data_IF_944669316504
#
_entry.id   IF_944669316504
#
_cell.length_a   1.000
_cell.length_b   1.000
_cell.length_c   1.000
_cell.angle_alpha   90.00
_cell.angle_beta   90.00
_cell.angle_gamma   90.00
#
_symmetry.space_group_name_H-M   'P 1'
#
loop_
_entity.id
_entity.type
_entity.pdbx_description
1 polymer ?
#
# COMPACT_ATOMS: atom_id res chain seq x y z
N UNK A 1 10.41 2.45 -20.22
CA UNK A 1 11.17 1.36 -20.29
C UNK A 1 10.76 0.05 -19.20
N UNK A 2 10.24 -1.07 -20.42
CA UNK A 2 9.60 -2.38 -19.71
C UNK A 2 10.59 -3.48 -20.93
N UNK A 3 9.85 -4.64 -20.64
CA UNK A 3 9.93 -5.72 -21.83
C UNK A 3 9.13 -5.53 -22.79
N UNK A 4 7.95 -4.65 -23.01
CA UNK A 4 7.41 -4.48 -24.22
C UNK A 4 6.15 -3.18 -23.73
N UNK A 5 5.83 -2.80 -25.18
CA UNK A 5 4.87 -1.90 -25.03
C UNK A 5 3.45 -2.28 -26.08
N UNK A 6 2.46 -1.24 -25.41
CA UNK A 6 1.18 -1.39 -26.44
C UNK A 6 0.91 -0.67 -26.93
N UNK A 7 0.98 -0.81 -28.43
CA UNK A 7 0.88 0.33 -29.49
C UNK A 7 -0.58 -0.81 -30.39
N UNK A 8 -1.38 0.40 -30.31
CA UNK A 8 -2.45 0.29 -30.66
C UNK A 8 -3.56 -1.04 -30.57
N UNK A 9 -2.98 -1.87 -29.96
CA UNK A 9 -3.71 -2.85 -29.19
C UNK A 9 -2.40 -4.16 -29.63
N UNK A 10 -1.05 -4.27 -30.38
CA UNK A 10 -0.39 -4.57 -30.75
C UNK A 10 1.06 -4.76 -29.49
N UNK A 11 1.62 -5.77 -28.70
CA UNK A 11 2.31 -5.98 -28.07
C UNK A 11 3.91 -5.59 -28.85
N UNK A 12 4.31 -4.57 -28.71
CA UNK A 12 5.64 -4.73 -29.62
C UNK A 12 7.04 -5.03 -28.24
N UNK A 13 7.92 -5.95 -28.71
CA UNK A 13 9.00 -5.92 -27.38
C UNK A 13 10.15 -4.53 -27.53
N UNK A 14 10.35 -4.59 -26.48
CA UNK A 14 11.39 -3.37 -26.54
C UNK A 14 13.00 -4.10 -26.19
N UNK A 15 13.99 -3.03 -26.62
CA UNK A 15 15.61 -3.93 -26.43
C UNK A 15 15.48 -4.31 -25.07
N UNK A 16 14.94 -4.02 -23.61
CA UNK A 16 15.03 -4.74 -22.36
C UNK A 16 14.25 -5.90 -22.64
N UNK A 17 13.36 -6.58 -23.33
CA UNK A 17 13.37 -7.91 -23.59
C UNK A 17 14.69 -8.98 -24.12
N UNK A 18 15.37 -7.74 -25.27
CA UNK A 18 16.35 -8.73 -25.23
C UNK A 18 17.09 -9.07 -24.55
N UNK A 19 17.32 -7.96 -23.55
CA UNK A 19 18.85 -7.98 -22.62
C UNK A 19 18.55 -9.03 -20.78
N UNK A 20 16.77 -9.28 -21.16
CA UNK A 20 16.36 -10.58 -19.86
C UNK A 20 16.71 -12.19 -20.47
N UNK A 21 16.62 -11.93 -21.94
CA UNK A 21 16.86 -13.15 -22.71
C UNK A 21 18.67 -13.89 -22.34
N UNK A 22 19.62 -12.76 -22.84
CA UNK A 22 21.22 -12.55 -23.17
C UNK A 22 21.85 -12.24 -22.14
N UNK A 23 21.58 -11.79 -20.89
CA UNK A 23 22.64 -11.32 -19.81
C UNK A 23 21.90 -12.33 -18.86
N UNK A 24 22.44 -12.87 -18.12
CA UNK A 24 22.44 -13.54 -17.37
C UNK A 24 22.30 -12.88 -15.74
N UNK A 25 21.25 -13.24 -15.05
CA UNK A 25 20.85 -12.83 -13.74
C UNK A 25 20.37 -10.93 -13.82
N UNK A 26 19.98 -10.52 -15.47
CA UNK A 26 19.25 -9.05 -16.05
C UNK A 26 17.63 -9.10 -15.48
N UNK A 27 17.37 -10.66 -15.15
CA UNK A 27 16.05 -10.60 -14.94
C UNK A 27 15.59 -10.55 -12.96
N UNK A 28 16.55 -10.39 -12.48
CA UNK A 28 16.99 -10.48 -10.79
C UNK A 28 16.48 -8.50 -10.63
N UNK A 29 16.44 -7.87 -12.04
CA UNK A 29 16.07 -6.29 -11.40
C UNK A 29 15.08 -6.07 -11.03
N UNK A 30 14.50 -5.61 -9.97
CA UNK A 30 12.81 -5.71 -9.77
C UNK A 30 12.09 -3.73 -10.36
N UNK A 31 13.12 -2.86 -10.13
CA UNK A 31 12.69 -1.98 -11.02
C UNK A 31 13.26 -1.56 -12.10
N UNK A 32 12.97 -1.91 -13.26
CA UNK A 32 13.57 -1.35 -14.70
C UNK A 32 13.23 0.30 -15.13
N UNK A 33 12.80 1.10 -14.45
CA UNK A 33 13.08 2.18 -14.70
C UNK A 33 14.37 2.61 -13.77
N UNK A 34 15.11 2.07 -13.11
CA UNK A 34 16.51 2.46 -12.69
C UNK A 34 17.49 2.56 -13.78
N UNK A 35 16.88 1.55 -15.17
CA UNK A 35 18.61 1.45 -15.91
C UNK A 35 18.26 3.14 -16.48
N UNK A 36 16.99 4.01 -16.17
CA UNK A 36 16.79 4.67 -17.23
C UNK A 36 17.74 6.20 -17.49
N UNK A 37 18.20 6.13 -15.82
CA UNK A 37 19.59 6.79 -15.28
C UNK A 37 20.87 6.58 -15.83
N UNK A 38 21.23 5.24 -16.91
CA UNK A 38 22.18 4.57 -17.18
C UNK A 38 21.90 5.19 -18.48
N UNK A 39 20.69 4.99 -19.33
CA UNK A 39 20.37 5.26 -20.76
C UNK A 39 20.60 6.95 -20.75
N UNK A 40 20.04 7.90 -19.79
CA UNK A 40 20.31 8.91 -19.70
C UNK A 40 21.50 9.67 -19.86
N UNK A 41 22.40 8.63 -19.09
CA UNK A 41 24.15 9.18 -19.16
C UNK A 41 24.49 9.20 -19.85
N UNK A 42 24.26 7.78 -20.87
CA UNK A 42 25.06 7.23 -22.42
C UNK A 42 24.54 8.15 -23.64
N UNK A 43 22.96 8.45 -23.28
CA UNK A 43 22.30 9.41 -24.56
C UNK A 43 23.03 10.62 -24.45
N UNK A 44 23.27 11.13 -23.22
CA UNK A 44 23.88 12.60 -23.02
C UNK A 44 25.38 12.90 -24.10
N UNK A 45 26.08 11.52 -23.30
CA UNK A 45 27.15 11.37 -24.23
C UNK A 45 27.47 10.70 -25.85
N UNK A 46 26.07 10.06 -25.98
CA UNK A 46 25.99 10.78 -28.08
C UNK A 46 25.20 12.02 -28.57
N UNK A 47 24.23 12.79 -27.54
CA UNK A 47 24.22 14.10 -27.90
C UNK A 47 25.37 14.97 -28.48
N UNK A 48 26.64 14.84 -27.13
CA UNK A 48 27.41 15.61 -27.03
C UNK A 48 28.65 15.13 -28.39
N UNK A 49 28.80 13.69 -28.53
CA UNK A 49 29.34 13.18 -29.82
C UNK A 49 29.04 13.80 -31.43
N UNK A 50 27.60 13.64 -31.36
CA UNK A 50 26.67 14.58 -32.23
C UNK A 50 26.87 15.75 -32.37
N UNK A 51 26.55 16.66 -31.57
CA UNK A 51 26.99 18.29 -31.14
C UNK A 51 28.40 17.96 -32.61
N UNK A 52 29.36 17.75 -31.54
CA UNK A 52 30.63 17.82 -31.51
C UNK A 52 30.76 17.77 -33.58
N UNK A 53 30.27 16.76 -33.91
CA UNK A 53 30.28 16.69 -35.39
C UNK A 53 29.40 17.42 -36.25
N UNK A 54 28.58 17.87 -35.75
CA UNK A 54 27.73 18.67 -36.34
C UNK A 54 28.66 20.45 -36.46
N UNK A 55 28.96 20.34 -34.77
CA UNK A 55 29.37 21.76 -35.11
C UNK A 55 30.98 21.80 -36.21
N UNK A 56 31.74 20.73 -35.97
CA UNK A 56 33.15 20.81 -36.75
C UNK A 56 32.71 20.79 -38.52
N UNK A 57 31.31 20.08 -39.07
CA UNK A 57 31.19 19.93 -40.44
C UNK A 57 30.58 21.79 -40.41
N UNK A 58 29.69 22.72 -39.26
CA UNK A 58 29.03 23.42 -39.79
C UNK A 58 30.63 24.87 -39.56
N UNK A 59 31.97 24.32 -38.83
CA UNK A 59 32.81 25.08 -38.59
C UNK A 59 33.17 26.19 -39.62
N UNK A 60 33.26 26.09 -40.95
CA UNK A 60 33.66 27.14 -41.94
C UNK A 60 32.03 27.73 -42.43
N UNK A 61 30.67 27.73 -41.88
CA UNK A 61 29.88 28.44 -41.88
C UNK A 61 29.51 29.31 -40.67
N UNK A 62 30.07 29.10 -39.91
CA UNK A 62 30.23 29.48 -38.17
C UNK A 62 31.02 30.63 -38.21
N UNK A 63 32.15 30.96 -39.26
CA UNK A 63 32.38 32.25 -39.24
C UNK A 63 31.21 33.53 -39.45
N UNK A 64 30.34 33.06 -40.11
CA UNK A 64 29.22 34.20 -40.32
C UNK A 64 28.69 34.20 -39.22
N UNK A 65 28.01 35.84 -38.55
CA UNK A 65 27.49 35.48 -37.49
C UNK A 65 26.33 35.32 -37.25
N UNK A 66 24.68 35.09 -38.62
CA UNK A 66 23.85 34.82 -38.74
C UNK A 66 24.07 33.07 -38.16
N UNK A 67 24.64 32.18 -38.49
CA UNK A 67 24.74 31.20 -38.17
C UNK A 67 25.27 31.14 -36.27
N UNK A 68 25.85 31.64 -35.74
CA UNK A 68 26.39 31.71 -34.39
C UNK A 68 24.97 32.53 -33.83
N UNK A 69 24.35 33.36 -34.33
CA UNK A 69 23.31 33.71 -33.57
C UNK A 69 22.20 32.53 -33.53
N UNK A 70 21.87 31.93 -34.59
CA UNK A 70 20.44 30.37 -34.37
C UNK A 70 21.37 29.70 -33.75
N UNK A 71 22.35 29.00 -33.71
CA UNK A 71 23.04 28.11 -32.57
C UNK A 71 22.75 28.71 -31.23
N UNK A 72 23.39 29.76 -31.09
CA UNK A 72 23.07 30.51 -29.72
C UNK A 72 21.31 30.19 -29.23
N UNK A 73 20.41 30.81 -30.09
CA UNK A 73 19.31 30.34 -30.16
C UNK A 73 18.71 29.23 -29.79
N UNK A 74 19.01 28.26 -30.58
CA UNK A 74 18.67 26.58 -30.40
C UNK A 74 18.86 26.62 -29.10
N UNK A 75 20.62 26.59 -28.73
CA UNK A 75 21.09 26.44 -27.46
C UNK A 75 20.02 26.89 -26.57
N UNK A 76 19.79 28.47 -26.58
CA UNK A 76 18.92 29.19 -25.34
C UNK A 76 17.75 28.44 -25.26
N UNK A 77 16.96 27.89 -26.51
CA UNK A 77 15.44 27.52 -26.54
C UNK A 77 15.79 25.93 -26.07
N UNK A 78 16.76 24.90 -26.40
CA UNK A 78 17.18 23.80 -25.15
C UNK A 78 17.12 23.90 -23.68
N UNK A 79 17.69 25.16 -23.33
CA UNK A 79 17.78 25.28 -22.09
C UNK A 79 16.27 25.63 -21.30
N UNK A 80 15.70 26.63 -22.18
CA UNK A 80 14.57 27.25 -21.94
C UNK A 80 13.82 25.88 -21.70
N UNK A 81 13.88 25.31 -22.77
CA UNK A 81 12.83 24.12 -22.44
C UNK A 81 12.94 22.86 -21.45
N UNK A 82 14.58 23.00 -21.16
CA UNK A 82 15.01 21.99 -20.09
C UNK A 82 14.70 22.94 -18.80
N UNK A 83 14.56 24.07 -18.59
CA UNK A 83 13.92 25.04 -17.73
C UNK A 83 12.95 24.84 -17.09
N UNK A 84 11.42 25.18 -17.94
CA UNK A 84 10.45 25.00 -18.09
C UNK A 84 9.69 23.57 -17.55
N UNK A 85 10.71 22.55 -17.66
CA UNK A 85 10.65 21.31 -17.25
C UNK A 85 10.48 21.37 -15.99
N UNK A 86 9.39 20.98 -15.43
CA UNK A 86 9.06 21.83 -14.23
C UNK A 86 10.20 20.37 -12.77
N UNK A 87 10.74 21.11 -13.14
CA UNK A 87 11.95 20.58 -12.01
C UNK A 87 11.45 20.93 -10.41
N UNK A 88 10.74 22.15 -10.58
CA UNK A 88 9.27 22.21 -9.36
C UNK A 88 9.22 21.48 -8.26
N UNK A 89 8.79 20.65 -9.28
CA UNK A 89 7.75 19.55 -8.93
C UNK A 89 8.92 18.07 -8.23
N UNK A 90 10.25 18.50 -8.57
CA UNK A 90 11.80 17.54 -8.09
C UNK A 90 12.30 18.24 -7.25
N UNK A 91 12.16 19.26 -6.64
CA UNK A 91 12.56 20.34 -5.35
C UNK A 91 12.88 19.05 -3.84
N UNK A 92 13.84 19.05 -3.74
CA UNK A 92 13.69 18.30 -2.39
C UNK A 92 13.22 19.16 -1.33
N UNK A 93 12.29 18.09 -1.20
CA UNK A 93 11.32 18.50 0.22
C UNK A 93 12.07 17.99 1.36
N UNK A 94 11.30 19.09 1.95
CA UNK A 94 12.19 19.45 3.29
C UNK A 94 11.63 18.37 4.42
N UNK A 95 12.82 17.54 4.87
CA UNK A 95 12.67 16.54 5.53
C UNK A 95 12.73 17.19 7.07
N UNK A 96 12.49 16.97 8.03
CA UNK A 96 12.34 17.27 9.45
C UNK A 96 13.53 16.63 10.23
N UNK A 97 14.09 18.01 10.59
CA UNK A 97 15.47 18.00 11.32
C UNK A 97 15.24 17.86 13.14
N UNK A 98 16.11 17.78 13.88
CA UNK A 98 15.63 17.60 15.22
C UNK A 98 14.81 18.64 15.68
N UNK A 99 14.93 20.14 15.21
CA UNK A 99 13.87 20.78 15.49
C UNK A 99 12.33 20.73 15.11
N UNK A 100 12.40 20.40 13.88
CA UNK A 100 10.72 20.32 13.50
C UNK A 100 10.36 18.77 13.50
N UNK A 101 10.79 17.86 14.87
CA UNK A 101 10.57 16.43 15.25
C UNK A 101 8.87 17.17 15.96
N UNK A 102 7.69 16.32 15.14
CA UNK A 102 6.77 16.30 16.17
C UNK A 102 6.80 15.59 17.45
N UNK A 103 5.92 16.67 18.28
CA UNK A 103 6.03 16.55 19.94
C UNK A 103 5.80 15.43 20.50
N UNK A 104 4.91 14.49 19.65
CA UNK A 104 4.56 13.35 19.85
C UNK A 104 5.59 12.15 20.34
N UNK A 105 6.68 12.90 19.38
CA UNK A 105 7.90 11.83 19.69
C UNK A 105 8.99 12.22 20.78
N UNK A 106 8.98 13.41 20.96
CA UNK A 106 9.84 13.75 21.89
C UNK A 106 8.89 13.75 23.05
N UNK A 107 7.60 13.32 23.66
CA UNK A 107 7.28 12.71 24.41
C UNK A 107 7.64 10.97 24.58
N UNK A 108 7.34 10.52 23.28
CA UNK A 108 7.62 8.81 23.33
C UNK A 108 8.86 8.62 24.01
N UNK A 109 9.83 9.61 23.20
CA UNK A 109 10.80 9.19 23.60
C UNK A 109 11.30 9.33 25.04
N UNK A 110 10.95 9.72 25.86
CA UNK A 110 10.66 9.69 27.25
C UNK A 110 10.45 8.85 28.01
N UNK A 111 9.35 7.84 27.24
CA UNK A 111 8.51 6.66 27.83
C UNK A 111 9.72 5.35 27.71
N UNK A 112 9.46 4.36 28.57
CA UNK A 112 10.03 3.35 28.91
C UNK A 112 10.78 2.60 27.74
N UNK A 113 11.45 1.78 26.80
CA UNK A 113 11.38 1.35 25.28
C UNK A 113 10.45 0.09 25.32
N UNK A 114 9.54 0.52 24.34
CA UNK A 114 8.56 -0.86 23.79
C UNK A 114 7.95 -0.82 22.47
N UNK A 115 7.86 -1.69 21.76
CA UNK A 115 7.28 -1.63 20.38
C UNK A 115 6.45 -0.77 20.05
N UNK A 116 6.29 0.10 18.86
CA UNK A 116 5.57 1.30 18.56
C UNK A 116 4.76 0.86 17.06
N UNK A 117 3.35 0.68 17.31
CA UNK A 117 2.48 0.86 16.10
C UNK A 117 2.45 2.35 15.90
N UNK A 118 2.43 2.74 14.17
CA UNK A 118 1.79 4.09 13.76
C UNK A 118 0.69 4.22 13.07
N UNK A 119 -0.43 4.59 13.22
CA UNK A 119 -1.36 4.64 12.27
C UNK A 119 -1.75 6.26 11.80
N UNK A 120 -1.74 6.21 10.30
CA UNK A 120 -2.79 4.62 9.55
C UNK A 120 -1.14 3.94 9.52
N UNK A 121 -1.02 2.88 9.30
CA UNK A 121 -0.18 2.04 8.94
C UNK A 121 -1.17 0.82 7.53
N UNK A 122 -0.16 0.05 6.70
CA UNK A 122 -0.94 -1.39 6.30
C UNK A 122 -1.83 -0.68 5.07
N UNK A 123 -1.39 1.16 5.01
CA UNK A 123 -2.06 1.61 3.44
C UNK A 123 -1.58 1.13 2.34
N UNK A 124 -2.38 0.46 1.43
CA UNK A 124 -1.90 -0.18 -0.06
C UNK A 124 -1.15 0.88 -1.28
N UNK A 125 -0.57 0.50 -1.87
CA UNK A 125 0.41 1.39 -3.17
C UNK A 125 1.39 2.63 -2.25
N UNK A 126 1.23 3.46 -3.18
CA UNK A 126 2.50 4.42 -2.94
C UNK A 126 2.26 5.56 -1.87
N UNK A 127 0.90 5.87 -1.71
CA UNK A 127 0.78 6.64 -0.55
C UNK A 127 0.95 5.98 0.97
N UNK A 128 0.82 4.92 1.28
CA UNK A 128 0.77 4.22 2.04
C UNK A 128 2.40 3.55 2.33
N UNK A 129 3.08 3.75 1.24
CA UNK A 129 5.00 3.45 1.26
C UNK A 129 5.31 4.11 1.49
N UNK A 130 5.19 5.48 1.04
CA UNK A 130 5.81 6.80 1.39
C UNK A 130 5.33 7.22 2.63
N UNK A 131 4.33 6.88 3.42
CA UNK A 131 3.99 7.06 5.04
C UNK A 131 4.92 6.09 5.94
N UNK A 132 4.68 4.51 5.97
CA UNK A 132 5.33 3.96 6.39
C UNK A 132 6.96 4.51 6.33
N UNK A 133 7.58 4.52 5.07
CA UNK A 133 8.90 5.90 5.19
C UNK A 133 9.43 6.41 5.81
N UNK A 134 8.34 7.59 6.30
CA UNK A 134 8.48 8.69 6.53
C UNK A 134 8.40 8.12 8.05
N UNK A 135 7.62 7.21 8.85
CA UNK A 135 7.82 6.65 10.14
C UNK A 135 8.92 6.14 10.11
N UNK A 136 9.87 5.44 9.50
CA UNK A 136 10.98 4.58 9.57
C UNK A 136 12.44 5.88 9.71
N UNK A 137 11.59 6.75 8.87
CA UNK A 137 12.89 8.11 8.83
C UNK A 137 12.48 8.50 10.37
N UNK A 138 11.52 8.63 10.56
CA UNK A 138 11.15 9.91 12.15
C UNK A 138 11.64 8.91 13.46
N UNK A 139 11.71 7.24 13.53
CA UNK A 139 12.21 6.64 14.06
C UNK A 139 13.73 6.95 14.42
N UNK A 140 14.57 7.63 13.95
CA UNK A 140 15.75 7.67 14.57
C UNK A 140 15.77 8.58 14.95
N UNK A 141 14.76 9.57 15.80
CA UNK A 141 14.53 10.49 16.53
C UNK A 141 13.84 9.77 18.26
N UNK A 142 13.42 8.73 18.42
CA UNK A 142 13.15 7.99 19.08
C UNK A 142 13.20 6.55 19.28
N UNK A 143 13.95 5.96 18.93
CA UNK A 143 14.69 4.67 18.98
C UNK A 143 13.76 3.32 19.38
N UNK A 144 12.42 3.51 18.85
CA UNK A 144 11.56 2.62 19.41
C UNK A 144 11.30 1.67 17.87
N UNK A 145 11.62 0.16 18.44
CA UNK A 145 11.10 -1.20 17.52
C UNK A 145 9.68 -0.33 16.86
N UNK A 146 10.03 -0.81 15.25
CA UNK A 146 8.60 -0.14 14.57
C UNK A 146 7.67 -1.40 14.25
N UNK A 147 6.69 -1.92 14.59
CA UNK A 147 5.53 -2.95 14.34
C UNK A 147 4.94 -2.34 12.92
N UNK A 148 5.34 -1.62 12.13
CA UNK A 148 4.68 -0.72 10.81
C UNK A 148 6.01 -0.58 10.07
N UNK A 149 5.99 0.06 8.98
CA UNK A 149 7.16 0.80 8.31
C UNK A 149 7.13 0.12 6.85
N UNK A 150 8.20 0.65 6.20
CA UNK A 150 8.73 0.55 4.73
C UNK A 150 9.88 -0.29 4.78
N UNK A 151 10.22 -1.36 3.87
CA UNK A 151 11.59 -2.11 3.96
C UNK A 151 11.28 -2.79 2.36
N UNK A 152 12.42 -3.00 1.94
CA UNK A 152 12.63 -3.84 0.59
C UNK A 152 11.92 -5.22 0.59
N UNK A 153 12.02 -5.53 1.54
CA UNK A 153 11.02 -7.20 1.83
C UNK A 153 9.70 -7.05 3.05
N UNK A 154 8.80 -7.55 3.10
CA UNK A 154 7.52 -7.53 3.82
C UNK A 154 7.21 -9.20 4.58
N UNK A 155 8.25 -9.32 6.13
CA UNK A 155 7.70 -10.97 6.30
C UNK A 155 6.16 -11.20 6.08
N UNK A 156 6.23 -12.55 6.16
CA UNK A 156 4.53 -12.66 6.48
C UNK A 156 3.84 -12.17 7.50
N UNK A 157 4.40 -12.21 8.46
CA UNK A 157 4.02 -11.61 9.56
C UNK A 157 3.71 -9.74 9.50
N UNK A 158 3.92 -9.55 8.85
CA UNK A 158 3.64 -7.90 8.32
C UNK A 158 2.11 -7.93 7.94
N UNK A 159 1.61 -8.90 6.85
CA UNK A 159 0.15 -9.06 6.97
C UNK A 159 -0.86 -9.25 7.80
N UNK A 160 -0.23 -9.84 8.97
CA UNK A 160 -1.28 -10.68 9.89
C UNK A 160 -1.31 -9.18 10.90
N UNK A 161 -0.04 -8.62 11.48
CA UNK A 161 0.11 -7.03 12.09
C UNK A 161 -0.64 -6.04 11.47
N UNK A 162 -0.56 -5.53 10.15
CA UNK A 162 -1.98 -4.57 9.31
C UNK A 162 -2.73 -4.95 9.28
N UNK A 163 -3.18 -6.11 9.02
CA UNK A 163 -5.14 -6.93 9.16
C UNK A 163 -5.23 -6.03 10.49
N UNK A 164 -4.60 -6.58 11.89
CA UNK A 164 -4.98 -6.54 13.36
C UNK A 164 -5.29 -4.59 13.00
N UNK A 165 -3.79 -3.98 12.84
CA UNK A 165 -3.64 -3.01 13.07
C UNK A 165 -4.55 -1.72 12.36
N UNK A 166 -5.30 -1.98 11.21
CA UNK A 166 -6.65 -1.78 10.26
C UNK A 166 -8.26 -1.90 11.19
N UNK A 167 -7.83 -3.00 11.79
CA UNK A 167 -9.21 -3.02 12.90
C UNK A 167 -9.24 -2.58 14.20
N UNK A 168 -8.30 -1.62 14.74
CA UNK A 168 -8.12 -0.91 15.53
C UNK A 168 -9.04 0.48 15.28
N UNK A 169 -9.78 0.67 16.51
CA UNK A 169 -9.53 0.80 17.95
C UNK A 169 -10.61 -0.65 18.67
N UNK A 170 -10.98 -1.35 17.71
CA UNK A 170 -11.40 -2.51 18.29
C UNK A 170 -10.59 -3.54 19.28
N UNK A 171 -11.53 -3.19 20.74
CA UNK A 171 -10.83 -4.21 21.39
C UNK A 171 -10.25 -5.65 21.22
N UNK A 172 -10.89 -6.82 20.47
CA UNK A 172 -10.03 -7.62 19.87
C UNK A 172 -9.05 -7.84 19.29
N UNK A 173 -9.02 -6.55 18.24
CA UNK A 173 -8.00 -6.43 17.39
C UNK A 173 -6.30 -5.79 18.36
N UNK A 174 -7.04 -4.73 19.48
CA UNK A 174 -6.17 -4.51 20.37
C UNK A 174 -5.32 -5.24 20.89
N UNK A 175 -6.10 -6.45 21.68
CA UNK A 175 -5.61 -7.77 22.42
C UNK A 175 -5.08 -8.55 21.70
N UNK A 176 -5.71 -8.78 20.11
CA UNK A 176 -4.18 -9.63 19.74
C UNK A 176 -2.78 -8.92 18.76
N UNK A 177 -3.30 -7.95 18.65
CA UNK A 177 -1.78 -7.12 18.63
C UNK A 177 -0.95 -7.06 19.67
N UNK A 178 -1.63 -6.91 20.56
CA UNK A 178 -0.65 -7.23 22.21
C UNK A 178 -0.32 -8.92 22.46
N UNK A 179 -0.69 -9.64 22.10
CA UNK A 179 -0.49 -10.79 22.05
C UNK A 179 0.26 -11.85 21.16
N UNK A 180 0.16 -10.88 20.36
CA UNK A 180 1.06 -11.17 18.77
C UNK A 180 2.50 -10.58 18.62
N UNK A 181 2.69 -9.19 19.06
CA UNK A 181 3.65 -8.37 18.51
C UNK A 181 4.51 -7.76 20.02
N UNK A 182 3.71 -7.37 21.46
CA UNK A 182 4.31 -6.91 22.74
C UNK A 182 3.86 -5.80 22.31
N UNK A 183 2.78 -4.89 21.34
CA UNK A 183 2.69 -4.16 21.52
C UNK A 183 2.61 -2.63 22.56
N UNK A 184 3.78 -1.95 22.69
CA UNK A 184 3.23 -1.03 24.39
C UNK A 184 2.59 0.30 23.58
N UNK A 185 3.28 0.65 22.96
CA UNK A 185 2.59 2.40 22.49
C UNK A 185 2.55 2.30 20.68
N UNK A 186 1.36 2.90 20.68
CA UNK A 186 0.22 3.30 19.58
C UNK A 186 0.40 4.75 19.61
N UNK A 187 0.85 5.42 18.16
CA UNK A 187 0.99 6.66 17.62
C UNK A 187 -0.39 6.99 16.96
N UNK A 188 -1.38 7.93 16.98
CA UNK A 188 -2.30 8.09 16.01
C UNK A 188 -2.27 9.52 15.30
N UNK A 189 -1.99 9.53 14.68
CA UNK A 189 -1.50 10.82 13.33
C UNK A 189 -3.31 11.25 12.97
N UNK A 190 -3.64 11.93 13.90
CA UNK A 190 -4.95 12.70 13.40
C UNK A 190 -4.97 13.21 12.58
N UNK A 191 -4.43 14.29 12.29
CA UNK A 191 -4.15 14.75 10.64
C UNK A 191 -3.99 14.21 9.11
N UNK A 192 -3.61 12.96 9.19
CA UNK A 192 -3.64 12.07 8.28
C UNK A 192 -4.85 11.04 8.16
N UNK A 193 -6.18 11.02 8.98
CA UNK A 193 -6.76 10.63 9.07
C UNK A 193 -8.42 11.22 8.31
N UNK A 194 -8.94 10.28 7.38
CA UNK A 194 -10.47 11.10 7.41
C UNK A 194 -10.96 11.09 8.19
N UNK A 195 -12.02 12.21 8.43
CA UNK A 195 -12.93 12.90 9.41
C UNK A 195 -13.53 11.73 10.52
N UNK A 196 -14.19 10.82 9.68
CA UNK A 196 -15.52 9.32 9.95
C UNK A 196 -14.04 8.68 10.96
N UNK A 197 -13.38 8.07 10.42
CA UNK A 197 -12.36 7.76 10.90
C UNK A 197 -11.75 8.14 12.31
N UNK A 198 -11.51 9.79 12.19
CA UNK A 198 -10.48 10.55 13.31
C UNK A 198 -11.90 10.23 14.68
N UNK A 199 -12.51 10.35 14.57
CA UNK A 199 -14.15 10.34 15.58
C UNK A 199 -13.65 8.67 15.87
N UNK A 200 -13.51 7.97 15.68
CA UNK A 200 -13.18 6.95 16.32
C UNK A 200 -12.09 6.34 17.58
N UNK A 201 -11.01 7.85 17.41
CA UNK A 201 -9.81 8.00 18.52
C UNK A 201 -10.26 8.50 19.49
N UNK A 202 -11.32 9.70 19.56
CA UNK A 202 -11.74 9.81 20.53
C UNK A 202 -11.79 9.25 22.49
N UNK A 203 -12.35 8.60 21.94
CA UNK A 203 -12.61 7.17 23.69
C UNK A 203 -11.61 6.28 23.22
N UNK A 204 -10.94 5.39 22.62
CA UNK A 204 -10.45 4.21 22.40
C UNK A 204 -10.76 3.09 23.23
N UNK A 205 -11.33 2.05 23.18
CA UNK A 205 -11.60 1.14 24.30
C UNK A 205 -10.51 0.54 24.53
N UNK A 206 -9.91 0.25 26.16
CA UNK A 206 -8.51 -0.90 26.48
C UNK A 206 -7.29 0.27 26.48
N UNK A 207 -7.20 1.36 25.87
CA UNK A 207 -6.21 2.51 25.48
C UNK A 207 -5.97 3.02 26.76
N UNK A 208 -5.38 3.65 27.23
CA UNK A 208 -4.82 4.93 28.09
C UNK A 208 -4.07 6.07 27.44
N UNK A 209 -4.70 7.49 27.30
CA UNK A 209 -3.64 8.27 26.84
C UNK A 209 -3.02 9.00 27.63
N UNK A 210 -1.53 9.37 26.57
CA UNK A 210 -0.24 9.62 27.38
C UNK A 210 0.09 10.87 26.99
N UNK A 211 -0.76 11.38 25.83
CA UNK A 211 -0.56 12.73 24.91
C UNK A 211 -1.63 12.80 23.97
N UNK A 212 -1.89 14.23 23.88
CA UNK A 212 -2.80 14.54 22.65
C UNK A 212 -2.79 16.12 22.31
N UNK A 213 -2.92 15.95 20.84
CA UNK A 213 -2.82 17.29 20.38
C UNK A 213 -3.68 16.96 19.18
N UNK A 214 -3.86 18.62 18.22
CA UNK A 214 -4.69 18.69 17.12
C UNK A 214 -4.76 17.96 16.38
N UNK A 215 -3.23 17.14 15.79
CA UNK A 215 -2.31 16.25 15.04
C UNK A 215 -2.35 14.84 15.15
N UNK A 216 -1.59 14.93 16.47
CA UNK A 216 -1.28 13.22 16.99
C UNK A 216 -2.08 13.07 18.39
N UNK A 217 -2.64 11.35 18.42
CA UNK A 217 -2.54 10.71 19.91
C UNK A 217 -1.38 10.11 20.16
N UNK A 218 -0.35 9.87 21.34
CA UNK A 218 0.17 8.71 21.81
C UNK A 218 -0.91 7.83 22.83
N UNK A 219 -0.43 6.84 22.67
CA UNK A 219 -1.83 6.00 23.37
C UNK A 219 -0.93 4.28 24.18
N UNK A 220 -1.45 3.89 24.92
CA UNK A 220 -0.35 2.19 25.48
C UNK A 220 -1.72 1.68 25.88
N UNK A 221 -1.64 0.81 25.99
CA UNK A 221 -2.72 -0.23 26.23
C UNK A 221 -3.02 -0.20 27.83
N UNK A 222 -4.25 -0.29 28.17
CA UNK A 222 -4.24 0.04 29.61
C UNK A 222 -3.87 -1.32 30.92
N UNK A 223 -4.21 -3.00 29.77
CA UNK A 223 -3.27 -3.72 30.71
C UNK A 223 -2.67 -4.89 29.91
N UNK A 224 -2.14 -5.71 30.37
CA UNK A 224 -1.29 -6.39 30.00
C UNK A 224 -1.78 -7.99 29.76
N UNK A 225 -1.81 -8.09 28.20
CA UNK A 225 -2.84 -9.64 28.08
C UNK A 225 -1.68 -10.82 28.17
N UNK A 226 -2.74 -11.35 29.40
CA UNK A 226 -1.66 -13.05 29.31
C UNK A 226 -1.02 -14.19 28.43
N UNK A 227 -1.50 -14.55 27.54
CA UNK A 227 -1.09 -15.46 26.41
C UNK A 227 -0.22 -14.72 25.52
N UNK A 228 1.01 -14.94 25.23
CA UNK A 228 2.09 -14.78 24.41
C UNK A 228 1.62 -15.41 23.26
N UNK A 229 1.34 -14.99 21.75
CA UNK A 229 1.22 -15.41 20.71
C UNK A 229 2.07 -15.07 19.53
N UNK A 230 3.44 -14.06 20.06
CA UNK A 230 4.24 -13.69 19.07
C UNK A 230 4.73 -14.87 18.77
N UNK A 231 5.35 -16.06 19.12
CA UNK A 231 6.14 -16.72 18.94
C UNK A 231 5.09 -17.76 17.74
N UNK A 232 3.72 -17.82 17.46
CA UNK A 232 3.34 -18.55 17.20
C UNK A 232 2.86 -17.44 15.49
N UNK A 233 2.89 -16.06 15.87
CA UNK A 233 3.01 -15.37 14.41
C UNK A 233 4.78 -15.41 13.90
N UNK A 234 5.88 -15.81 14.18
CA UNK A 234 7.23 -15.87 13.90
C UNK A 234 7.35 -17.06 13.61
N UNK A 235 6.58 -18.39 13.72
CA UNK A 235 6.59 -19.31 13.03
C UNK A 235 6.16 -19.35 11.55
N UNK A 236 7.64 -19.65 10.55
CA UNK A 236 7.06 -19.62 9.50
C UNK A 236 6.84 -20.86 8.80
N UNK A 237 6.99 -21.97 9.34
CA UNK A 237 6.81 -23.70 9.01
C UNK A 237 5.05 -23.82 8.60
N UNK A 238 4.82 -24.24 7.40
CA UNK A 238 3.70 -25.08 7.17
C UNK A 238 3.20 -25.36 8.43
N UNK A 239 1.76 -24.66 9.05
CA UNK A 239 0.80 -25.31 10.05
C UNK A 239 0.06 -25.64 9.18
N UNK A 240 -0.68 -26.92 10.11
CA UNK A 240 -2.06 -27.45 10.21
C UNK A 240 -3.31 -26.20 10.65
N UNK A 241 -2.79 -25.44 11.69
CA UNK A 241 -3.69 -24.81 12.19
C UNK A 241 -3.35 -22.81 11.92
N UNK A 242 -4.23 -21.92 12.19
CA UNK A 242 -3.69 -20.76 12.49
C UNK A 242 -3.03 -20.22 13.70
N UNK A 243 -2.85 -19.00 13.70
CA UNK A 243 -2.57 -18.20 15.41
C UNK A 243 -2.92 -18.84 16.39
N UNK A 244 -4.36 -18.66 16.05
CA UNK A 244 -5.50 -18.75 17.04
C UNK A 244 -6.11 -20.45 17.47
N UNK A 245 -5.22 -20.94 16.63
CA UNK A 245 -5.65 -22.59 17.07
C UNK A 245 -6.65 -23.28 15.58
N UNK A 246 -7.30 -22.11 15.02
CA UNK A 246 -8.06 -23.21 13.55
C UNK A 246 -7.47 -23.49 12.80
N UNK A 247 -7.93 -25.02 12.49
CA UNK A 247 -7.44 -25.82 11.19
C UNK A 247 -7.54 -25.30 10.28
N UNK A 248 -6.34 -25.08 9.28
CA UNK A 248 -6.22 -24.32 7.99
C UNK A 248 -6.98 -25.46 6.98
N UNK A 249 -7.82 -25.70 6.69
CA UNK A 249 -8.73 -26.52 5.60
C UNK A 249 -9.61 -25.64 4.95
N UNK A 250 -9.88 -25.93 3.93
CA UNK A 250 -10.52 -25.46 2.70
C UNK A 250 -12.09 -25.69 3.82
N UNK A 251 -13.07 -24.42 3.94
CA UNK A 251 -14.52 -24.32 4.10
C UNK A 251 -15.22 -25.05 3.26
N UNK A 252 -15.77 -25.95 4.02
CA UNK A 252 -17.60 -27.00 2.82
C UNK A 252 -18.34 -26.20 2.52
N UNK A 253 -18.99 -26.23 1.09
CA UNK A 253 -19.65 -25.64 0.82
C UNK A 253 -21.14 -25.35 1.29
N UNK A 254 -21.80 -26.15 2.47
CA UNK A 254 -22.60 -25.86 3.31
C UNK A 254 -22.02 -24.96 4.53
N UNK A 255 -20.93 -25.01 4.99
CA UNK A 255 -20.19 -24.07 6.09
C UNK A 255 -20.11 -22.48 5.53
N UNK A 256 -20.30 -22.25 4.23
CA UNK A 256 -19.96 -21.04 3.92
C UNK A 256 -20.95 -20.13 4.05
N UNK A 257 -21.91 -20.23 5.16
CA UNK A 257 -23.08 -19.16 5.43
C UNK A 257 -22.66 -18.11 6.49
N UNK A 258 -22.79 -16.51 5.76
CA UNK A 258 -21.86 -15.94 6.13
C UNK A 258 -23.25 -14.07 5.41
N UNK A 259 -23.27 -13.59 6.70
CA UNK A 259 -23.94 -12.43 6.75
C UNK A 259 -22.94 -11.36 6.41
N UNK A 260 -23.26 -10.57 5.60
CA UNK A 260 -22.10 -9.42 4.41
C UNK A 260 -22.78 -8.12 4.27
N UNK A 261 -22.48 -7.05 5.28
CA UNK A 261 -22.36 -5.86 5.38
C UNK A 261 -21.62 -4.23 5.10
N UNK A 262 -21.92 -3.60 4.79
CA UNK A 262 -21.32 -2.32 4.63
C UNK A 262 -21.03 -1.94 6.04
N UNK A 263 -19.96 -1.34 6.03
CA UNK A 263 -20.62 0.13 7.68
C UNK A 263 -19.66 1.22 7.52
N UNK A 264 -20.77 2.04 6.50
CA UNK A 264 -20.80 3.52 5.66
C UNK A 264 -21.47 3.02 4.56
N UNK A 265 -21.24 4.53 3.85
CA UNK A 265 -21.85 4.99 2.55
C UNK A 265 -20.97 4.35 1.57
N UNK A 266 -20.79 3.70 0.54
CA UNK A 266 -19.58 3.85 -0.08
C UNK A 266 -19.57 5.16 -1.16
N UNK A 267 -18.62 5.80 -2.29
CA UNK A 267 -18.67 6.12 -3.30
C UNK A 267 -19.67 5.90 -4.26
N UNK A 268 -20.87 6.64 -4.82
CA UNK A 268 -21.24 5.96 -5.97
C UNK A 268 -20.30 6.61 -7.37
N UNK A 269 -19.21 7.15 -7.27
CA UNK A 269 -18.18 7.52 -8.05
C UNK A 269 -16.64 7.61 -7.57
N UNK A 270 -15.90 7.10 -8.59
CA UNK A 270 -14.48 7.68 -8.45
C UNK A 270 -13.95 7.80 -9.51
N UNK A 271 -12.18 8.22 -9.38
CA UNK A 271 -11.69 8.55 -10.39
C UNK A 271 -10.76 7.09 -10.87
N UNK A 272 -10.33 7.14 -12.22
CA UNK A 272 -9.32 5.67 -12.53
C UNK A 272 -8.35 5.65 -11.25
N UNK A 273 -7.85 4.47 -11.07
CA UNK A 273 -6.74 4.12 -10.00
C UNK A 273 -7.00 4.36 -8.43
N UNK A 274 -8.07 5.37 -8.61
CA UNK A 274 -7.95 5.58 -7.34
C UNK A 274 -8.29 4.48 -5.84
N UNK A 275 -7.66 4.48 -4.52
CA UNK A 275 -7.66 3.34 -3.55
C UNK A 275 -9.21 3.40 -3.13
N UNK A 276 -9.96 2.55 -2.83
CA UNK A 276 -11.34 2.98 -1.93
C UNK A 276 -11.26 2.08 -0.65
N UNK A 277 -11.09 2.54 0.05
CA UNK A 277 -11.51 1.63 1.47
C UNK A 277 -12.78 1.44 2.11
N UNK A 278 -13.33 0.15 2.54
CA UNK A 278 -14.61 -0.38 2.17
C UNK A 278 -14.39 -0.73 3.60
N UNK A 279 -15.01 -0.17 4.61
CA UNK A 279 -15.40 -1.00 6.37
C UNK A 279 -16.35 -2.69 5.95
N UNK A 280 -16.04 -3.72 5.93
CA UNK A 280 -17.16 -4.90 5.40
C UNK A 280 -17.26 -5.21 7.50
N UNK A 281 -18.48 -5.74 7.61
CA UNK A 281 -18.83 -6.14 8.65
C UNK A 281 -18.85 -7.69 8.37
N UNK A 282 -18.24 -8.54 8.59
CA UNK A 282 -18.77 -9.87 8.47
C UNK A 282 -19.49 -11.04 9.74
N UNK A 283 -20.52 -11.40 9.36
CA UNK A 283 -21.23 -12.22 10.54
C UNK A 283 -21.00 -14.40 10.06
N UNK A 284 -20.01 -15.20 10.92
CA UNK A 284 -20.40 -15.96 10.09
C UNK A 284 -21.73 -16.97 10.76
N UNK A 285 -22.56 -17.31 10.42
CA UNK A 285 -23.57 -17.78 10.17
C UNK A 285 -23.93 -19.44 10.18
N UNK A 286 -22.74 -19.81 10.31
CA UNK A 286 -22.11 -21.65 9.96
C UNK A 286 -22.04 -21.77 11.22
N UNK A 287 -21.60 -22.94 11.54
CA UNK A 287 -21.20 -23.77 12.72
C UNK A 287 -19.44 -23.85 12.80
N UNK A 288 -18.68 -23.98 12.22
CA UNK A 288 -17.62 -24.06 12.32
C UNK A 288 -16.97 -22.99 12.19
N UNK A 289 -15.90 -22.66 12.86
CA UNK A 289 -14.98 -21.04 12.70
C UNK A 289 -13.95 -21.45 11.19
N UNK A 290 -13.57 -20.25 10.92
CA UNK A 290 -13.28 -20.33 9.02
C UNK A 290 -11.71 -19.76 9.53
N UNK A 291 -10.68 -20.40 9.15
CA UNK A 291 -8.80 -20.37 9.21
C UNK A 291 -8.77 -18.65 8.49
N UNK A 292 -8.38 -17.75 8.88
CA UNK A 292 -7.88 -16.80 8.24
C UNK A 292 -6.55 -15.80 8.99
N UNK A 293 -6.45 -15.76 10.22
CA UNK A 293 -5.55 -15.22 10.74
C UNK A 293 -3.93 -16.17 10.94
N UNK A 294 -3.61 -16.22 9.55
CA UNK A 294 -2.14 -16.80 10.01
C UNK A 294 -0.90 -16.17 9.01
N UNK A 295 0.36 -15.92 9.64
CA UNK A 295 1.88 -15.55 8.88
C UNK A 295 1.67 -16.46 7.09
N UNK A 296 1.97 -18.10 7.75
CA UNK A 296 1.82 -18.52 6.36
C UNK A 296 1.10 -20.41 6.54
N UNK A 297 0.81 -20.49 5.28
CA UNK A 297 -0.33 -21.37 5.45
C UNK A 297 -1.55 -21.19 4.56
N UNK A 298 -2.30 -22.08 3.62
CA UNK A 298 -2.93 -22.10 2.59
C UNK A 298 -3.87 -23.50 2.92
N UNK A 299 -5.23 -23.12 2.68
CA UNK A 299 -5.75 -22.10 2.05
C UNK A 299 -6.71 -21.41 3.34
N UNK A 300 -6.61 -19.98 2.99
CA UNK A 300 -7.27 -18.91 4.24
C UNK A 300 -8.60 -18.37 3.83
N UNK A 301 -9.25 -17.70 4.55
CA UNK A 301 -10.56 -17.43 4.12
C UNK A 301 -10.19 -15.54 4.18
N UNK A 302 -10.21 -14.80 3.04
CA UNK A 302 -9.86 -13.49 2.85
C UNK A 302 -11.39 -12.43 2.14
N UNK A 303 -10.94 -10.96 2.48
CA UNK A 303 -11.74 -10.36 1.60
C UNK A 303 -11.20 -10.32 0.68
N UNK A 304 -11.90 -10.28 -0.71
CA UNK A 304 -11.79 -10.17 -1.73
C UNK A 304 -12.46 -8.92 -2.41
N UNK A 305 -12.44 -8.51 -3.66
CA UNK A 305 -13.37 -7.61 -4.61
C UNK A 305 -12.73 -8.26 -6.47
N UNK A 306 -14.13 -7.92 -6.74
CA UNK A 306 -13.79 -7.56 -8.44
C UNK A 306 -15.28 -6.27 -8.83
N UNK A 307 -14.49 -6.50 -10.15
CA UNK A 307 -15.23 -4.52 -10.81
C UNK A 307 -15.99 -5.69 -12.03
N UNK A 308 -16.98 -5.55 -12.19
CA UNK A 308 -17.91 -6.70 -13.58
C UNK A 308 -18.43 -5.37 -13.96
N UNK A 309 -17.63 -5.16 -15.35
CA UNK A 309 -18.32 -4.36 -16.71
C UNK A 309 -19.99 -4.36 -17.32
N UNK A 310 -19.80 -4.27 -18.17
CA UNK A 310 -21.16 -4.22 -18.88
C UNK A 310 -21.37 -5.55 -19.36
N UNK A 311 -22.45 -6.27 -19.31
CA UNK A 311 -22.49 -7.44 -20.33
C UNK A 311 -21.56 -8.90 -19.14
N UNK A 312 -21.78 -8.24 -17.90
CA UNK A 312 -21.23 -9.46 -17.11
C UNK A 312 -19.05 -9.81 -16.92
N UNK A 313 -18.87 -8.76 -17.72
CA UNK A 313 -17.73 -8.99 -17.55
C UNK A 313 -16.48 -8.52 -16.65
N UNK A 314 -15.66 -9.35 -16.53
CA UNK A 314 -14.72 -9.34 -15.15
C UNK A 314 -13.86 -8.53 -15.69
N UNK A 315 -13.69 -7.38 -15.42
CA UNK A 315 -12.55 -6.37 -15.90
C UNK A 315 -11.42 -6.02 -14.99
N UNK A 316 -11.55 -6.46 -13.55
CA UNK A 316 -10.63 -6.73 -12.24
C UNK A 316 -11.09 -7.42 -11.59
N UNK A 317 -9.93 -8.45 -10.92
CA UNK A 317 -10.10 -9.00 -9.81
C UNK A 317 -9.23 -9.21 -8.72
N UNK A 318 -9.45 -9.35 -7.61
CA UNK A 318 -8.44 -9.49 -6.42
C UNK A 318 -9.24 -10.09 -5.15
N UNK A 319 -8.72 -11.89 -5.24
CA UNK A 319 -9.69 -12.50 -4.46
C UNK A 319 -8.83 -12.05 -2.60
N UNK A 320 -7.86 -12.16 -2.31
CA UNK A 320 -7.04 -11.99 -1.26
C UNK A 320 -6.45 -10.38 -0.99
N UNK A 321 -7.78 -9.88 -0.94
CA UNK A 321 -7.53 -8.23 -1.10
C UNK A 321 -7.61 -7.41 0.50
N UNK A 322 -7.92 -8.22 1.13
CA UNK A 322 -7.55 -7.92 2.87
C UNK A 322 -8.16 -9.61 3.57
N UNK A 323 -6.91 -9.40 4.68
CA UNK A 323 -7.22 -10.55 5.58
C UNK A 323 -7.87 -9.94 6.48
N UNK A 324 -8.56 -11.11 7.07
CA UNK A 324 -9.44 -10.76 8.43
C UNK A 324 -8.64 -10.56 9.47
N UNK A 325 -9.25 -9.84 10.48
CA UNK A 325 -8.08 -9.25 11.83
C UNK A 325 -8.42 -10.52 12.99
N UNK A 326 -9.44 -11.64 12.45
CA UNK A 326 -9.99 -12.35 13.72
C UNK A 326 -10.36 -13.87 12.75
N UNK A 327 -10.29 -15.27 13.05
CA UNK A 327 -10.57 -16.73 12.54
C UNK A 327 -12.47 -15.72 12.79
N UNK A 328 -12.94 -16.34 11.89
CA UNK A 328 -14.41 -15.51 12.14
C UNK A 328 -14.93 -17.02 12.69
N UNK A 329 -15.45 -16.49 14.56
CA UNK A 329 -16.35 -17.59 15.04
C UNK A 329 -17.86 -17.43 14.38
N UNK A 330 -18.60 -18.75 14.60
CA UNK A 330 -19.71 -18.57 14.30
C UNK A 330 -21.22 -17.76 15.64
N UNK A 331 -21.79 -16.71 15.02
CA UNK A 331 -21.93 -15.88 15.47
C UNK A 331 -21.39 -14.12 15.93
N UNK A 332 -20.22 -14.72 15.91
CA UNK A 332 -19.21 -13.27 16.21
C UNK A 332 -19.19 -12.17 14.84
N UNK A 333 -19.31 -11.28 15.06
CA UNK A 333 -19.00 -10.37 13.96
C UNK A 333 -17.89 -9.81 13.75
N UNK A 334 -16.71 -10.08 12.70
CA UNK A 334 -15.70 -9.27 12.88
C UNK A 334 -15.81 -8.64 11.72
N UNK A 335 -14.95 -6.97 11.89
CA UNK A 335 -15.08 -6.05 10.83
C UNK A 335 -13.79 -5.97 10.12
N UNK A 336 -13.44 -5.32 9.06
CA UNK A 336 -12.30 -5.65 8.32
C UNK A 336 -12.44 -4.13 7.53
N UNK A 337 -11.00 -3.80 7.28
CA UNK A 337 -11.00 -2.80 5.81
C UNK A 337 -10.33 -3.41 4.73
N UNK A 338 -10.96 -3.36 3.75
CA UNK A 338 -10.66 -3.69 2.68
C UNK A 338 -10.56 -2.46 1.37
N UNK A 339 -9.13 -2.58 0.57
CA UNK A 339 -8.85 -1.44 -0.03
C UNK A 339 -9.51 -2.19 -1.79
N UNK A 340 -9.79 -1.65 -2.21
CA UNK A 340 -10.40 -1.93 -3.87
C UNK A 340 -9.63 -0.77 -4.16
N UNK A 341 -9.13 -1.11 -6.13
CA UNK A 341 -8.18 -0.12 -6.53
C UNK A 341 -9.46 0.00 -7.95
N UNK A 342 -9.64 1.23 -8.20
CA UNK A 342 -10.48 1.39 -9.45
C UNK A 342 -9.71 1.39 -10.45
N UNK A 343 -10.62 0.39 -11.33
CA UNK A 343 -9.70 0.18 -12.99
C UNK A 343 -9.22 1.34 -13.42
N UNK A 344 -8.41 1.60 -14.07
CA UNK A 344 -7.36 2.34 -14.82
C UNK A 344 -8.47 2.94 -16.34
N UNK A 345 -9.45 2.15 -16.80
CA UNK A 345 -10.77 2.55 -17.84
C UNK A 345 -11.54 3.04 -17.17
N UNK A 346 -11.86 4.13 -17.70
CA UNK A 346 -13.45 5.23 -17.03
C UNK A 346 -14.38 4.02 -17.52
N UNK A 347 -15.41 3.95 -16.65
CA UNK A 347 -17.03 3.41 -16.94
C UNK A 347 -17.74 3.40 -16.00
N UNK A 348 -19.20 3.11 -16.35
CA UNK A 348 -19.85 1.82 -15.21
C UNK A 348 -19.58 1.24 -14.76
N UNK A 349 -19.41 0.61 -13.32
CA UNK A 349 -19.10 -1.04 -13.03
C UNK A 349 -20.18 -1.55 -11.97
N UNK A 350 -20.24 -2.71 -11.63
CA UNK A 350 -20.75 -3.59 -10.79
C UNK A 350 -19.23 -3.72 -9.32
N UNK A 351 -19.34 -2.74 -8.63
CA UNK A 351 -18.43 -2.78 -7.06
C UNK A 351 -18.53 -4.55 -6.40
N UNK A 352 -18.20 -5.65 -6.71
CA UNK A 352 -18.72 -6.86 -6.47
C UNK A 352 -17.30 -7.13 -5.12
N UNK A 353 -18.16 -7.25 -3.75
CA UNK A 353 -17.38 -7.46 -2.86
C UNK A 353 -17.60 -9.18 -1.64
N UNK A 354 -16.76 -9.56 -1.26
CA UNK A 354 -17.20 -10.41 -1.18
C UNK A 354 -15.83 -11.27 -0.15
N UNK A 355 -15.87 -12.98 0.44
CA UNK A 355 -15.58 -13.68 0.94
C UNK A 355 -14.73 -14.75 -0.24
N UNK A 356 -13.43 -15.35 -0.31
CA UNK A 356 -13.10 -16.11 -0.96
C UNK A 356 -11.94 -16.96 -0.02
N UNK A 357 -11.81 -18.23 -0.85
CA UNK A 357 -10.63 -18.97 -0.09
C UNK A 357 -10.19 -20.02 -1.22
N UNK A 358 -8.51 -20.39 -1.21
CA UNK A 358 -8.41 -21.48 -1.89
C UNK A 358 -8.54 -20.92 -3.94
N UNK A 359 -9.13 -20.00 -4.26
CA UNK A 359 -9.13 -19.45 -5.50
C UNK A 359 -10.85 -19.18 -6.11
N UNK A 360 -11.89 -19.57 -4.98
CA UNK A 360 -12.74 -19.53 -5.17
C UNK A 360 -13.69 -18.76 -4.31
N UNK A 361 -15.01 -17.84 -4.62
CA UNK A 361 -15.45 -17.47 -4.14
C UNK A 361 -16.54 -18.17 -2.84
N UNK A 362 -17.08 -17.22 -1.66
CA UNK A 362 -17.92 -17.63 -1.18
C UNK A 362 -19.75 -17.00 -1.80
N UNK A 363 -20.62 -18.01 -1.81
CA UNK A 363 -21.90 -17.12 -2.26
C UNK A 363 -22.75 -15.96 -1.86
N UNK A 364 -22.44 -15.55 -0.66
CA UNK A 364 -22.52 -14.78 -0.68
C UNK A 364 -21.48 -13.67 -0.67
N UNK A 365 -22.29 -12.13 -1.60
CA UNK A 365 -21.71 -10.92 -2.23
C UNK A 365 -22.49 -9.82 -2.06
N UNK A 366 -21.43 -8.94 -1.71
CA UNK A 366 -21.79 -7.32 -1.96
C UNK A 366 -21.73 -6.91 -3.30
N UNK A 367 -22.96 -6.55 -3.77
CA UNK A 367 -22.69 -5.26 -4.93
C UNK A 367 -23.18 -4.40 -4.82
N UNK A 368 -22.13 -3.37 -5.41
CA UNK A 368 -22.20 -1.54 -5.96
C UNK A 368 -22.58 -1.48 -7.55
N UNK A 369 -23.59 0.07 -7.65
CA UNK A 369 -23.02 0.20 -8.48
C UNK A 369 -21.87 1.55 -8.38
N UNK A 370 -21.10 1.70 -9.10
CA UNK A 370 -19.86 2.79 -9.31
C UNK A 370 -19.52 2.74 -10.18
N UNK A 371 -19.87 4.36 -10.69
CA UNK A 371 -18.86 4.94 -12.30
C UNK A 371 -17.55 5.80 -11.88
N UNK A 372 -16.60 4.84 -12.51
CA UNK A 372 -15.36 5.40 -12.56
C UNK A 372 -15.04 6.53 -13.61
N UNK A 373 -14.51 7.77 -13.21
CA UNK A 373 -13.96 9.00 -14.37
C UNK A 373 -12.92 8.74 -14.49
N UNK A 374 -12.24 9.78 -15.80
CA UNK A 374 -11.38 9.95 -15.65
C UNK A 374 -10.57 10.96 -15.15
N UNK A 375 -9.36 10.75 -15.07
CA UNK A 375 -8.98 12.36 -13.88
C UNK A 375 -8.87 14.05 -14.62
N UNK A 376 -9.09 14.44 -13.67
CA UNK A 376 -9.43 16.31 -15.39
C UNK A 376 -8.03 16.47 -15.34
N UNK A 377 -8.13 16.67 -16.78
CA UNK A 377 -7.09 17.41 -17.25
C UNK A 377 -6.31 18.43 -16.34
#
# INVERSE_FOLDING_TARGET
MGPKILVAGVTVPLPYALALRLVPGFDSMRVVSRIGLLFMFGFAGLVGLGAERVMRKLGPKMERPQYRVAAAAVFLALVAVEYDFPWRRYLAQTVPTAQGVPEVYQVLRRLPPAPLLEIPGGTPGIIGSRQESEYVFLSIFHWRPLLNGYSGYRPPSYLVTMALARALPEHRALELLQRTTGLGYLVVHLDRLPPGKRAQWNNPPGMRVLYRSNNALLLTPEHESPTDLLPALLDFHPRETTILGTPIQPVSADQQQVDLRLNGSPPTSVFTGLPLDLEVVLTNRSTTTWPALASVGEPLVYLGYRFVGPGGRVIQEVQNAARLPDDPRPGVPVRATLTAFAPQTPGDFHLVVGLSQGGKWFPTLIELPISVKPWPK
#
